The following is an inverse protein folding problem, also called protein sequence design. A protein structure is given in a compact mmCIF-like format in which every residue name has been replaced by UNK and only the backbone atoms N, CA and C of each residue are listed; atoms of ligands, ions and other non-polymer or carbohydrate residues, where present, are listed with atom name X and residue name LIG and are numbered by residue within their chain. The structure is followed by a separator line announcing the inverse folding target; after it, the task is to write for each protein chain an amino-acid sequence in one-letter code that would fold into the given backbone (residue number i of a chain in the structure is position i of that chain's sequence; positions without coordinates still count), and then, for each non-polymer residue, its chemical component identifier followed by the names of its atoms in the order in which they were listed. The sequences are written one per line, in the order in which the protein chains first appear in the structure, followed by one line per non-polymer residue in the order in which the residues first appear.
data_IF_964585312022
#
_entry.id   IF_964585312022
#
_cell.length_a   1.000
_cell.length_b   1.000
_cell.length_c   1.000
_cell.angle_alpha   90.00
_cell.angle_beta   90.00
_cell.angle_gamma   90.00
#
_symmetry.space_group_name_H-M   'P 1'
#
loop_
_entity.id
_entity.type
_entity.pdbx_description
1 polymer ?
#
# COMPACT_ATOMS: atom_id res chain seq x y z
N UNK A 1 -2.19 -9.21 7.22
CA UNK A 1 -2.10 -7.76 5.74
C UNK A 1 -2.86 -7.29 6.46
N UNK A 2 -4.00 -6.80 7.20
CA UNK A 2 -4.60 -5.74 7.21
C UNK A 2 -3.71 -4.70 8.05
N UNK A 3 -3.27 -4.99 9.28
CA UNK A 3 -2.04 -4.72 9.95
C UNK A 3 -1.24 -4.07 8.82
N UNK A 4 -0.54 -4.98 8.05
CA UNK A 4 0.36 -4.24 7.20
C UNK A 4 -0.24 -2.89 6.13
N UNK A 5 -1.82 -3.02 5.77
CA UNK A 5 -1.80 -2.00 5.32
C UNK A 5 -2.25 -0.54 5.94
N UNK A 6 -2.51 -1.02 7.64
CA UNK A 6 -2.55 0.41 8.51
C UNK A 6 -1.07 0.75 8.44
N UNK A 7 -0.43 0.22 8.71
CA UNK A 7 1.23 0.94 9.01
C UNK A 7 1.33 1.03 7.56
N UNK A 8 1.54 1.08 6.87
CA UNK A 8 1.55 1.51 5.21
C UNK A 8 1.00 3.27 4.91
N UNK A 9 -0.52 3.09 5.59
CA UNK A 9 -0.74 4.61 5.81
C UNK A 9 -0.32 5.58 6.66
N UNK A 10 -0.30 4.48 7.92
CA UNK A 10 0.82 5.68 8.62
C UNK A 10 2.26 6.05 8.41
N UNK A 11 2.95 5.16 7.55
CA UNK A 11 4.29 5.42 6.99
C UNK A 11 3.91 6.63 5.93
N UNK A 12 2.89 6.83 4.78
CA UNK A 12 1.93 8.09 4.34
C UNK A 12 2.20 8.70 5.16
N UNK A 13 1.20 9.00 6.55
CA UNK A 13 0.99 10.04 7.32
C UNK A 13 2.34 11.08 7.59
N UNK A 14 3.11 9.77 7.63
CA UNK A 14 4.81 10.38 8.77
C UNK A 14 5.72 11.21 7.42
N UNK A 15 5.26 10.84 6.69
CA UNK A 15 6.17 11.20 5.17
C UNK A 15 5.36 12.24 4.68
N UNK A 16 4.53 12.45 4.51
CA UNK A 16 3.46 13.65 4.32
C UNK A 16 3.73 15.03 5.50
N UNK A 17 3.85 14.01 6.68
CA UNK A 17 3.94 15.29 7.66
C UNK A 17 5.27 16.14 7.75
N UNK A 18 6.01 15.28 7.14
CA UNK A 18 7.65 14.99 7.40
C UNK A 18 8.03 16.10 5.90
N UNK A 19 6.95 16.32 4.88
CA UNK A 19 6.83 17.18 3.97
C UNK A 19 6.54 18.35 4.25
N UNK A 20 5.51 18.17 4.56
CA UNK A 20 4.51 19.24 4.81
C UNK A 20 5.19 20.33 5.85
N UNK A 21 5.02 19.79 7.27
CA UNK A 21 5.28 20.30 8.40
C UNK A 21 6.51 21.43 8.40
N UNK A 22 7.48 20.26 7.15
CA UNK A 22 9.08 21.13 7.22
C UNK A 22 8.90 22.65 6.20
N UNK A 23 7.98 22.42 5.13
CA UNK A 23 8.08 23.47 4.17
C UNK A 23 7.37 24.62 4.59
N UNK A 24 6.10 24.71 5.61
CA UNK A 24 5.67 25.65 6.45
C UNK A 24 5.99 25.85 7.27
N UNK A 25 6.49 25.10 7.60
CA UNK A 25 7.42 26.03 9.16
C UNK A 25 8.61 26.63 8.85
N UNK A 26 9.20 25.88 7.58
CA UNK A 26 10.57 26.88 6.93
C UNK A 26 9.93 28.59 6.20
N UNK A 27 8.96 28.73 5.78
CA UNK A 27 8.14 29.72 4.78
C UNK A 27 7.41 30.85 6.12
N UNK A 28 7.29 30.30 7.21
CA UNK A 28 6.96 30.97 8.07
C UNK A 28 8.02 31.52 8.97
N UNK A 29 8.76 30.83 9.42
CA UNK A 29 9.92 31.09 9.48
C UNK A 29 11.06 32.46 9.23
N UNK A 30 11.14 32.41 7.32
CA UNK A 30 11.81 33.19 6.77
C UNK A 30 10.48 33.92 6.86
N UNK A 31 9.58 34.46 6.81
CA UNK A 31 8.19 35.91 6.69
C UNK A 31 8.32 36.62 8.39
N UNK A 32 8.78 35.82 9.33
CA UNK A 32 9.01 36.33 10.62
C UNK A 32 10.48 36.80 10.79
N UNK A 33 11.81 36.47 10.08
CA UNK A 33 12.58 36.84 10.18
C UNK A 33 13.46 36.17 11.57
N UNK A 34 13.06 35.14 11.82
CA UNK A 34 13.00 34.45 13.23
C UNK A 34 14.92 33.50 12.76
N UNK A 35 15.73 33.86 13.09
CA UNK A 35 16.63 32.86 13.45
C UNK A 35 16.41 31.21 13.76
N UNK A 36 16.54 30.76 12.56
CA UNK A 36 15.88 28.78 12.98
C UNK A 36 17.47 28.22 12.75
N UNK A 37 17.30 27.07 13.13
CA UNK A 37 18.50 26.10 13.12
C UNK A 37 17.74 24.99 12.20
N UNK A 38 18.46 24.25 11.24
CA UNK A 38 17.72 23.01 10.59
C UNK A 38 17.31 21.62 11.74
N UNK A 39 16.18 21.73 12.16
CA UNK A 39 15.80 20.77 12.71
C UNK A 39 15.74 19.12 11.85
N UNK A 40 16.99 17.94 12.33
CA UNK A 40 16.94 17.21 11.52
C UNK A 40 16.06 15.93 11.95
N UNK A 41 14.62 15.41 10.72
CA UNK A 41 14.02 14.60 10.95
C UNK A 41 14.38 13.51 10.46
N UNK A 42 14.03 12.27 10.99
CA UNK A 42 14.16 11.21 9.86
C UNK A 42 13.31 11.06 9.40
N UNK A 43 13.81 10.95 8.05
CA UNK A 43 13.31 10.57 6.73
C UNK A 43 12.27 8.97 6.67
N UNK A 44 11.58 8.77 6.27
CA UNK A 44 11.15 7.36 6.24
C UNK A 44 10.66 6.63 4.83
N UNK A 45 11.32 7.66 3.81
CA UNK A 45 10.92 7.44 2.32
C UNK A 45 11.64 5.67 2.02
N UNK A 46 12.39 5.16 2.87
CA UNK A 46 13.23 3.72 2.48
C UNK A 46 12.31 2.91 3.12
N UNK A 47 11.67 2.82 4.49
CA UNK A 47 10.51 2.05 4.07
C UNK A 47 9.64 2.19 3.27
N UNK A 48 9.00 3.42 3.16
CA UNK A 48 8.23 3.54 1.78
C UNK A 48 8.25 2.97 0.56
N UNK A 49 9.51 3.18 -0.25
CA UNK A 49 10.32 2.16 -1.13
C UNK A 49 10.40 0.96 -0.96
N UNK A 50 10.74 0.27 -0.10
CA UNK A 50 10.69 -1.14 0.26
C UNK A 50 9.19 -2.06 0.25
N UNK A 51 8.05 -0.74 0.80
CA UNK A 51 6.89 -1.31 0.78
C UNK A 51 6.26 -1.07 -0.82
N UNK A 52 6.17 -0.33 -1.50
CA UNK A 52 5.80 0.50 -2.23
C UNK A 52 6.49 0.58 -3.69
N UNK A 53 7.36 0.24 -3.83
CA UNK A 53 8.37 1.04 -4.74
C UNK A 53 8.50 -0.08 -6.16
N UNK A 54 7.96 0.30 -7.28
CA UNK A 54 8.09 -0.55 -8.58
C UNK A 54 9.24 -0.70 -9.33
N UNK A 55 9.67 -1.65 -9.87
CA UNK A 55 9.04 -2.95 -10.10
C UNK A 55 9.13 -3.75 -8.61
N UNK A 56 10.12 -3.49 -8.13
CA UNK A 56 10.62 -4.31 -6.52
C UNK A 56 9.88 -3.81 -5.20
N UNK A 57 8.87 -4.13 -4.34
CA UNK A 57 8.51 -3.45 -3.93
C UNK A 57 7.65 -4.80 -2.58
N UNK A 58 7.53 -4.99 -1.37
CA UNK A 58 6.53 -5.83 -0.87
C UNK A 58 5.34 -6.21 -1.75
N UNK A 59 4.50 -4.96 -1.72
CA UNK A 59 3.23 -4.73 -2.27
C UNK A 59 3.15 -5.62 -3.84
N UNK A 60 4.25 -5.09 -4.60
CA UNK A 60 4.29 -5.19 -6.30
C UNK A 60 4.61 -7.27 -6.51
N UNK A 61 5.76 -7.10 -5.74
CA UNK A 61 5.97 -8.82 -5.41
C UNK A 61 4.20 -9.97 -4.56
N UNK A 62 4.08 -9.26 -3.25
CA UNK A 62 2.35 -9.66 -3.39
C UNK A 62 1.36 -9.56 -4.51
N UNK A 63 1.77 -8.58 -5.11
CA UNK A 63 0.47 -8.72 -6.40
C UNK A 63 0.97 -9.63 -7.28
N UNK A 64 2.02 -9.70 -7.67
CA UNK A 64 2.50 -10.66 -8.80
C UNK A 64 2.05 -11.90 -7.94
N UNK A 65 2.53 -12.54 -6.83
CA UNK A 65 2.04 -13.67 -6.05
C UNK A 65 0.36 -14.33 -6.18
N UNK A 66 -0.25 -12.56 -6.09
CA UNK A 66 -1.52 -13.56 -6.28
C UNK A 66 -1.69 -13.52 -7.97
N UNK A 67 -1.18 -13.06 -8.89
CA UNK A 67 -1.49 -13.61 -10.19
C UNK A 67 -1.01 -15.08 -10.47
N UNK A 68 -0.51 -15.79 -9.90
CA UNK A 68 0.20 -16.74 -10.09
C UNK A 68 -1.20 -17.64 -9.00
N UNK A 69 -1.50 -18.70 -10.02
CA UNK A 69 -2.54 -19.74 -9.43
C UNK A 69 -1.79 -20.65 -8.13
N UNK A 70 -0.55 -20.92 -8.56
CA UNK A 70 -0.04 -21.86 -7.91
C UNK A 70 1.13 -21.47 -6.46
N UNK A 71 1.09 -20.11 -6.67
CA UNK A 71 1.65 -19.13 -5.63
C UNK A 71 1.49 -19.33 -4.27
N UNK A 72 1.64 -19.69 -3.07
CA UNK A 72 1.25 -20.06 -1.83
C UNK A 72 2.45 -18.79 -1.07
N UNK A 73 1.77 -18.32 0.10
CA UNK A 73 2.77 -17.32 1.21
C UNK A 73 3.67 -18.43 0.99
N UNK A 74 4.49 -19.55 1.27
CA UNK A 74 5.63 -19.82 1.08
C UNK A 74 6.61 -19.10 -0.05
N UNK A 75 6.02 -19.20 -1.28
CA UNK A 75 6.52 -18.94 -2.23
C UNK A 75 6.79 -17.12 -2.31
N UNK A 76 5.75 -16.29 -1.82
CA UNK A 76 6.08 -15.11 -1.55
C UNK A 76 6.66 -14.43 -1.08
N UNK A 77 6.97 -15.61 0.75
CA UNK A 77 7.79 -15.48 1.41
C UNK A 77 9.56 -15.69 1.26
N UNK A 78 9.56 -16.50 0.54
CA UNK A 78 11.21 -16.83 -0.68
C UNK A 78 11.60 -15.93 -1.63
N UNK A 79 10.82 -15.17 -2.11
CA UNK A 79 10.60 -13.90 -3.05
C UNK A 79 11.00 -12.53 -1.39
N UNK A 80 10.41 -12.71 -0.82
CA UNK A 80 10.60 -11.36 -0.31
C UNK A 80 11.93 -11.54 0.53
N UNK A 81 12.57 -12.60 0.45
CA UNK A 81 13.64 -12.70 1.57
C UNK A 81 14.75 -12.85 0.73
N UNK A 82 14.61 -13.01 -0.47
CA UNK A 82 15.51 -12.95 -1.67
C UNK A 82 16.05 -11.66 -2.07
N UNK A 83 15.17 -11.01 -1.94
CA UNK A 83 15.40 -9.53 -2.41
C UNK A 83 15.36 -8.49 -1.36
N UNK A 84 15.20 -8.96 -0.15
CA UNK A 84 15.16 -7.73 0.90
C UNK A 84 16.02 -8.31 2.16
N UNK A 85 16.59 -9.64 2.21
CA UNK A 85 17.31 -9.72 3.59
C UNK A 85 18.47 -8.82 3.93
N UNK A 86 19.22 -8.13 2.84
CA UNK A 86 20.17 -7.13 3.19
C UNK A 86 19.51 -5.97 3.29
N UNK A 87 17.98 -5.31 3.68
CA UNK A 87 17.82 -4.19 3.99
C UNK A 87 17.70 -4.00 4.80
N UNK A 88 18.07 -2.59 5.92
CA UNK A 88 18.21 -2.33 6.99
C UNK A 88 16.53 -2.36 7.72
N UNK A 89 15.44 -2.06 6.78
CA UNK A 89 13.83 -2.18 7.27
C UNK A 89 13.40 -3.09 7.48
N UNK A 90 14.15 -4.36 6.70
CA UNK A 90 13.31 -5.81 6.62
C UNK A 90 14.24 -6.72 7.24
N UNK A 91 13.60 -7.51 7.51
CA UNK A 91 13.93 -8.48 8.49
C UNK A 91 12.87 -9.91 8.78
N UNK A 92 13.51 -11.14 8.75
CA UNK A 92 13.13 -12.83 8.42
C UNK A 92 13.17 -12.75 10.57
N UNK A 93 11.48 -12.88 10.46
CA UNK A 93 11.23 -13.90 11.87
C UNK A 93 12.40 -15.10 12.22
N UNK A 94 12.95 -15.31 13.95
CA UNK A 94 13.27 -16.30 14.13
C UNK A 94 13.27 -17.77 13.98
N UNK A 95 11.86 -17.51 14.76
CA UNK A 95 10.82 -18.61 14.97
C UNK A 95 9.58 -19.33 13.82
N UNK A 96 10.34 -18.61 12.44
CA UNK A 96 8.76 -18.65 11.35
C UNK A 96 9.80 -18.92 10.20
N UNK A 97 9.44 -19.56 9.52
CA UNK A 97 10.27 -19.44 7.62
C UNK A 97 9.31 -18.65 6.97
N UNK A 98 8.41 -18.06 7.64
CA UNK A 98 7.68 -17.49 6.63
C UNK A 98 7.72 -16.60 6.96
N UNK A 99 7.40 -15.74 8.27
CA UNK A 99 7.11 -14.35 8.88
C UNK A 99 8.16 -13.73 8.34
N UNK A 100 7.83 -12.30 8.37
CA UNK A 100 8.88 -11.18 7.96
C UNK A 100 8.49 -10.02 8.68
N UNK A 101 9.73 -9.55 9.12
CA UNK A 101 9.40 -7.96 9.91
C UNK A 101 9.73 -6.35 9.40
N UNK A 102 9.37 -5.81 9.07
CA UNK A 102 9.58 -4.67 8.90
C UNK A 102 9.97 -3.31 9.87
N UNK A 103 10.72 -2.16 9.94
CA UNK A 103 11.31 -1.59 10.72
C UNK A 103 10.21 -0.06 10.30
N UNK A 104 9.47 -0.20 11.07
CA UNK A 104 8.47 1.23 10.43
C UNK A 104 9.10 2.03 11.16
N UNK A 105 8.85 3.54 10.93
CA UNK A 105 8.73 4.68 12.05
C UNK A 105 8.71 4.70 13.20
N UNK A 106 7.52 4.04 13.77
CA UNK A 106 6.97 3.66 14.87
C UNK A 106 7.49 2.39 15.86
N UNK A 107 8.48 1.77 15.25
CA UNK A 107 9.03 0.48 15.38
C UNK A 107 8.81 -0.89 14.75
N UNK A 108 9.56 -1.81 15.49
CA UNK A 108 9.69 -3.08 14.34
C UNK A 108 8.08 -4.04 14.59
N UNK A 109 7.88 -4.22 13.73
CA UNK A 109 6.42 -5.09 13.46
C UNK A 109 6.61 -6.27 12.66
N UNK A 110 6.66 -7.79 13.52
CA UNK A 110 6.43 -8.59 12.19
C UNK A 110 5.06 -9.01 11.46
N UNK A 111 5.13 -9.53 10.65
CA UNK A 111 3.73 -9.86 10.15
C UNK A 111 3.39 -11.31 9.67
N UNK A 112 2.45 -11.86 9.81
CA UNK A 112 2.11 -13.42 9.79
C UNK A 112 1.86 -13.67 8.15
N UNK A 113 2.43 -14.73 7.62
CA UNK A 113 2.28 -14.73 6.16
C UNK A 113 1.24 -15.20 5.37
N UNK A 114 0.60 -16.37 6.23
CA UNK A 114 -0.49 -17.39 6.13
C UNK A 114 -1.73 -17.18 5.13
N UNK A 115 -2.41 -15.78 4.78
CA UNK A 115 -3.53 -14.93 5.03
C UNK A 115 -2.79 -13.76 4.16
N UNK A 116 -1.86 -13.26 3.54
CA UNK A 116 -1.69 -12.67 2.82
C UNK A 116 -2.48 -12.52 1.22
N UNK A 117 -1.95 -13.97 0.48
CA UNK A 117 -2.50 -13.81 -0.56
C UNK A 117 -3.93 -14.04 -1.10
N UNK A 118 -4.19 -14.60 0.44
CA UNK A 118 -5.67 -14.68 0.33
C UNK A 118 -6.75 -13.37 0.46
N UNK A 119 -6.12 -13.02 1.29
CA UNK A 119 -6.98 -11.05 1.62
C UNK A 119 -6.17 -10.62 0.58
N UNK A 120 -5.31 -10.53 0.04
CA UNK A 120 -4.70 -9.67 -1.19
C UNK A 120 -5.51 -9.90 -2.16
N UNK A 121 -5.84 -11.44 -2.63
CA UNK A 121 -6.30 -11.89 -3.95
C UNK A 121 -7.99 -11.04 -4.08
N UNK A 122 -8.75 -10.83 -2.40
CA UNK A 122 -9.78 -10.04 -2.43
C UNK A 122 -10.57 -9.55 -4.11
N UNK A 123 -10.71 -10.55 -5.16
CA UNK A 123 -11.46 -9.59 -6.10
C UNK A 123 -12.50 -9.56 -6.40
N UNK A 124 -13.55 -8.48 -7.13
CA UNK A 124 -14.77 -8.27 -7.10
C UNK A 124 -14.51 -9.53 -8.85
N UNK A 125 -15.33 -10.58 -8.56
CA UNK A 125 -15.35 -10.92 -9.83
C UNK A 125 -16.56 -10.56 -10.98
N UNK A 126 -15.93 -9.97 -12.05
CA UNK A 126 -16.65 -9.39 -13.14
C UNK A 126 -18.19 -9.44 -13.27
N UNK A 127 -18.31 -10.73 -13.30
CA UNK A 127 -19.54 -11.97 -13.45
C UNK A 127 -20.70 -11.61 -12.08
N UNK A 128 -19.84 -11.57 -11.15
CA UNK A 128 -20.77 -11.12 -9.74
C UNK A 128 -20.95 -9.64 -9.58
N UNK A 129 -20.18 -8.48 -10.00
CA UNK A 129 -20.89 -6.87 -10.90
C UNK A 129 -21.88 -7.18 -11.88
N UNK A 130 -21.92 -8.10 -12.82
CA UNK A 130 -22.65 -7.93 -13.96
C UNK A 130 -24.18 -8.59 -13.34
N UNK A 131 -24.10 -9.51 -12.36
CA UNK A 131 -25.22 -10.17 -11.68
C UNK A 131 -26.03 -9.08 -10.95
N UNK A 132 -25.48 -8.47 -9.78
CA UNK A 132 -25.92 -7.28 -9.22
C UNK A 132 -26.15 -6.50 -9.70
N UNK A 133 -25.79 -5.81 -11.12
CA UNK A 133 -25.75 -4.66 -11.88
C UNK A 133 -27.16 -4.74 -12.78
N UNK A 134 -27.06 -5.88 -13.05
CA UNK A 134 -28.53 -6.34 -13.96
C UNK A 134 -30.13 -6.95 -13.26
N UNK A 135 -29.69 -6.27 -11.69
CA UNK A 135 -30.49 -6.51 -10.83
C UNK A 135 -31.96 -6.11 -10.64
N UNK A 136 -33.21 -6.44 -10.88
CA UNK A 136 -34.55 -6.32 -10.79
C UNK A 136 -34.76 -4.92 -9.55
N UNK A 137 -34.01 -5.34 -8.39
CA UNK A 137 -33.95 -4.10 -7.18
C UNK A 137 -32.85 -2.68 -7.28
N UNK A 138 -34.35 -1.65 -7.72
CA UNK A 138 -33.58 -0.22 -7.83
C UNK A 138 -32.33 0.25 -6.83
N UNK A 139 -32.23 -0.48 -6.01
CA UNK A 139 -31.12 -0.67 -4.81
C UNK A 139 -30.00 -1.14 -5.21
N UNK A 140 -30.29 -2.29 -5.34
CA UNK A 140 -29.27 -3.17 -5.25
C UNK A 140 -28.63 -2.56 -6.84
N UNK A 141 -29.19 -2.67 -7.74
CA UNK A 141 -28.69 -2.18 -9.09
C UNK A 141 -27.75 -0.78 -9.06
N UNK A 142 -28.75 -0.31 -8.36
CA UNK A 142 -27.69 1.13 -7.69
C UNK A 142 -26.59 1.36 -6.89
N UNK A 143 -26.08 0.29 -6.24
CA UNK A 143 -24.97 -0.30 -5.42
C UNK A 143 -23.80 -0.54 -6.65
N UNK A 144 -24.06 -1.23 -7.32
CA UNK A 144 -23.30 -1.88 -8.52
C UNK A 144 -23.66 -1.16 -10.19
N UNK A 145 -23.03 -0.17 -10.70
CA UNK A 145 -23.13 0.82 -11.43
C UNK A 145 -22.24 -0.06 -12.72
N UNK A 146 -22.95 -0.40 -13.64
CA UNK A 146 -22.02 -0.69 -14.89
C UNK A 146 -20.76 -0.10 -15.32
N UNK A 147 -19.69 -1.21 -15.47
CA UNK A 147 -18.46 -0.77 -15.74
C UNK A 147 -18.50 -0.15 -17.32
N UNK A 148 -17.60 0.73 -17.79
CA UNK A 148 -17.83 1.22 -19.22
C UNK A 148 -17.30 0.17 -20.10
N UNK A 149 -17.71 -0.32 -20.90
CA UNK A 149 -17.65 -1.43 -22.22
C UNK A 149 -16.27 -1.74 -22.62
N UNK A 150 -15.04 -0.37 -22.18
CA UNK A 150 -13.79 -0.66 -23.26
C UNK A 150 -13.12 -1.20 -22.76
N UNK A 151 -13.64 -2.42 -22.03
CA UNK A 151 -12.57 -3.65 -20.98
C UNK A 151 -12.36 -5.14 -22.21
N UNK A 152 -12.57 -5.09 -22.93
CA UNK A 152 -13.18 -6.18 -23.95
C UNK A 152 -11.50 -6.70 -24.64
N UNK A 153 -10.71 -5.83 -24.90
CA UNK A 153 -9.61 -5.82 -25.55
C UNK A 153 -7.93 -5.54 -25.11
N UNK A 154 -8.14 -5.43 -24.02
CA UNK A 154 -6.61 -4.89 -23.49
C UNK A 154 -6.63 -5.57 -21.73
N UNK A 155 -5.62 -6.74 -21.42
CA UNK A 155 -4.72 -7.54 -20.43
C UNK A 155 -5.49 -6.62 -19.05
N UNK A 156 -6.46 -7.58 -18.66
CA UNK A 156 -7.06 -7.28 -17.26
C UNK A 156 -6.23 -7.28 -15.93
N UNK A 157 -6.52 -5.74 -15.91
CA UNK A 157 -4.84 -5.45 -14.70
C UNK A 157 -5.55 -5.48 -13.63
N UNK A 158 -4.72 -6.94 -12.85
CA UNK A 158 -4.80 -7.10 -11.71
C UNK A 158 -4.90 -6.38 -10.86
N UNK A 159 -5.92 -6.37 -10.29
CA UNK A 159 -6.39 -5.03 -9.09
C UNK A 159 -6.59 -5.42 -7.82
N UNK A 160 -5.23 -5.52 -6.76
CA UNK A 160 -5.58 -6.25 -5.44
C UNK A 160 -5.81 -5.23 -4.52
N UNK A 161 -6.33 -5.34 -3.67
CA UNK A 161 -6.78 -4.90 -2.05
C UNK A 161 -5.43 -3.86 -2.36
N UNK A 162 -4.09 -4.21 -1.55
CA UNK A 162 -3.04 -3.53 -1.48
C UNK A 162 -2.86 -2.35 -2.91
N UNK A 163 -3.18 -2.71 -3.90
CA UNK A 163 -3.44 -1.49 -5.16
C UNK A 163 -3.64 -0.65 -5.09
N UNK A 164 -5.67 -1.39 -5.03
CA UNK A 164 -6.54 0.00 -4.44
C UNK A 164 -6.28 0.90 -3.06
N UNK A 165 -6.20 0.13 -2.69
CA UNK A 165 -6.03 1.32 -0.91
C UNK A 165 -4.36 2.13 -1.38
N UNK A 166 -3.63 1.89 -2.08
CA UNK A 166 -2.58 2.61 -2.70
C UNK A 166 -2.85 3.68 -3.08
N UNK A 167 -3.61 3.32 -4.36
CA UNK A 167 -4.52 4.60 -5.12
C UNK A 167 -5.07 5.31 -4.06
N UNK A 168 -6.38 4.65 -2.96
CA UNK A 168 -7.07 5.08 -2.02
C UNK A 168 -6.00 6.24 -1.03
N UNK A 169 -5.07 6.02 -0.74
CA UNK A 169 -4.46 6.67 -0.16
C UNK A 169 -3.77 8.33 -0.59
N UNK A 170 -3.23 7.33 -2.45
CA UNK A 170 -2.59 8.74 -2.77
C UNK A 170 -3.62 9.76 -3.33
N UNK A 171 -4.92 9.90 -3.31
CA UNK A 171 -6.06 10.52 -3.75
C UNK A 171 -6.68 11.11 -2.49
N UNK A 172 -6.84 10.35 -1.30
CA UNK A 172 -6.99 10.87 -0.17
C UNK A 172 -5.95 12.03 0.34
N UNK A 173 -4.84 12.08 -0.12
CA UNK A 173 -3.86 12.77 0.84
C UNK A 173 -3.95 13.92 -0.50
N UNK A 174 -4.28 13.69 -2.03
CA UNK A 174 -4.41 14.89 -2.42
C UNK A 174 -5.33 15.52 -2.51
N UNK A 175 -6.31 15.03 -2.06
CA UNK A 175 -7.58 15.81 -1.70
C UNK A 175 -7.27 17.02 -0.05
N UNK A 176 -6.74 16.50 0.33
CA UNK A 176 -6.47 17.10 2.29
C UNK A 176 -5.62 18.09 1.44
N UNK A 177 -4.37 18.52 0.58
CA UNK A 177 -3.39 18.92 0.22
C UNK A 177 -4.41 20.36 -0.89
N UNK A 178 -5.44 20.35 -1.94
CA UNK A 178 -6.39 20.74 -2.39
C UNK A 178 -7.30 21.72 -1.69
N UNK A 179 -7.59 21.08 -0.14
CA UNK A 179 -8.41 21.78 0.67
C UNK A 179 -8.16 22.91 1.59
N UNK A 180 -6.41 23.43 1.47
CA UNK A 180 -6.18 24.43 1.58
C UNK A 180 -6.04 25.68 1.12
#
# INVERSE_FOLDING_TARGET
FEQFCINFANEKLQQHFNEHVFKMEQEEYKKEEIEWSYIEFIDNQDVLDLIEKKPIGIIALLDEACMFPKSTHQTFSTKLFQHFLSHTRFGKEKFSETDFTVSHYAGKVTYHTNTFLDKNRDYVVLEHCNVLSSSKCPFVKGLFPSLPEESSRSSYKFSSVASRFKVFISITFCVLLNLR
#
